data_IF_486183828397
#
_entry.id   IF_486183828397
#
_cell.length_a   1.000
_cell.length_b   1.000
_cell.length_c   1.000
_cell.angle_alpha   90.00
_cell.angle_beta   90.00
_cell.angle_gamma   90.00
#
_symmetry.space_group_name_H-M   'P 1'
#
loop_
_entity.id
_entity.type
_entity.pdbx_description
1 polymer ?
#
# COMPACT_ATOMS: atom_id res chain seq x y z
N UNK A 1 7.84 -26.19 -7.49
CA UNK A 1 6.57 -26.98 -7.34
C UNK A 1 5.40 -25.62 -7.72
N UNK A 2 4.28 -26.76 -8.39
CA UNK A 2 3.24 -26.03 -8.40
C UNK A 2 1.87 -26.03 -7.13
N UNK A 3 2.20 -25.06 -6.07
CA UNK A 3 1.39 -25.26 -5.19
C UNK A 3 0.07 -24.53 -5.20
N UNK A 4 -1.36 -25.15 -5.95
CA UNK A 4 -2.42 -25.11 -5.86
C UNK A 4 -2.76 -23.26 -6.53
N UNK A 5 -2.09 -23.47 -7.50
CA UNK A 5 -2.20 -22.15 -8.27
C UNK A 5 -2.01 -22.41 -9.87
N UNK A 6 -2.53 -21.53 -10.95
CA UNK A 6 -2.56 -21.98 -12.18
C UNK A 6 -1.00 -22.64 -12.58
N UNK A 7 -0.85 -23.09 -13.69
CA UNK A 7 0.39 -23.61 -13.85
C UNK A 7 1.47 -23.22 -14.30
N UNK A 8 2.37 -22.95 -14.61
CA UNK A 8 3.46 -22.24 -15.09
C UNK A 8 2.88 -22.10 -16.47
N UNK A 9 3.58 -20.50 -17.20
CA UNK A 9 3.19 -20.21 -18.55
C UNK A 9 4.00 -21.50 -19.55
N UNK A 10 3.01 -22.16 -19.94
CA UNK A 10 3.21 -22.79 -21.20
C UNK A 10 4.19 -22.10 -22.27
N UNK A 11 5.39 -21.68 -22.44
CA UNK A 11 5.98 -20.95 -23.33
C UNK A 11 6.17 -21.89 -24.55
N UNK A 12 5.28 -23.00 -24.60
CA UNK A 12 5.73 -23.83 -26.00
C UNK A 12 4.18 -23.60 -26.63
N UNK A 13 3.04 -23.35 -25.57
CA UNK A 13 1.97 -23.21 -26.66
C UNK A 13 2.26 -21.92 -27.16
N UNK A 14 2.01 -21.47 -28.54
CA UNK A 14 1.67 -20.31 -29.50
C UNK A 14 0.90 -19.37 -29.16
N UNK A 15 -0.03 -19.46 -28.09
CA UNK A 15 -0.34 -18.42 -27.96
C UNK A 15 -0.34 -17.79 -26.21
N UNK A 16 0.94 -18.24 -25.89
CA UNK A 16 1.43 -18.00 -24.73
C UNK A 16 1.81 -16.38 -24.18
N UNK A 17 1.36 -15.81 -25.62
CA UNK A 17 1.47 -14.33 -25.76
C UNK A 17 0.15 -13.88 -25.25
N UNK A 18 -0.86 -14.60 -25.49
CA UNK A 18 -2.55 -14.30 -25.35
C UNK A 18 -2.97 -14.07 -23.22
N UNK A 19 -1.68 -14.56 -23.40
CA UNK A 19 -1.62 -14.71 -21.48
C UNK A 19 -1.83 -13.28 -21.10
N UNK A 20 -2.92 -13.20 -20.12
CA UNK A 20 -2.79 -11.59 -19.18
C UNK A 20 -2.07 -11.44 -18.27
N UNK A 21 -1.17 -10.49 -17.65
CA UNK A 21 -0.75 -10.36 -16.33
C UNK A 21 -1.99 -10.17 -15.38
N UNK A 22 -2.76 -9.41 -15.24
CA UNK A 22 -4.00 -9.59 -14.41
C UNK A 22 -5.26 -9.60 -15.46
N UNK A 23 -5.84 -11.26 -14.55
CA UNK A 23 -7.37 -11.35 -14.84
C UNK A 23 -7.97 -12.30 -14.64
N UNK A 24 -9.16 -13.14 -15.09
CA UNK A 24 -9.58 -14.36 -14.02
C UNK A 24 -9.00 -15.97 -15.14
N UNK A 25 -8.62 -16.28 -14.66
CA UNK A 25 -7.81 -17.26 -15.75
C UNK A 25 -6.50 -17.03 -16.63
N UNK A 26 -6.27 -17.28 -17.17
CA UNK A 26 -4.80 -17.27 -18.09
C UNK A 26 -5.37 -16.16 -19.24
N UNK A 27 -5.92 -16.19 -19.92
CA UNK A 27 -6.33 -15.31 -20.78
C UNK A 27 -7.43 -14.23 -20.97
N UNK A 28 -8.47 -14.17 -20.12
CA UNK A 28 -9.44 -13.48 -19.46
C UNK A 28 -8.95 -12.33 -19.16
N UNK A 29 -8.85 -10.84 -19.24
CA UNK A 29 -8.28 -9.93 -18.79
C UNK A 29 -9.40 -9.12 -17.58
N UNK A 30 -8.93 -9.10 -16.51
CA UNK A 30 -9.53 -8.40 -15.40
C UNK A 30 -10.96 -7.67 -15.47
N UNK A 31 -11.88 -8.08 -15.76
CA UNK A 31 -13.00 -7.23 -15.44
C UNK A 31 -13.25 -5.64 -15.26
N UNK A 32 -13.09 -4.67 -15.87
CA UNK A 32 -12.93 -3.30 -15.60
C UNK A 32 -13.63 -2.75 -14.12
N UNK A 33 -15.30 -3.50 -14.24
CA UNK A 33 -16.07 -3.18 -12.98
C UNK A 33 -15.25 -3.49 -11.32
N UNK A 34 -14.72 -5.11 -11.99
CA UNK A 34 -13.97 -5.63 -10.20
C UNK A 34 -12.49 -4.70 -9.65
N UNK A 35 -12.13 -3.92 -11.43
CA UNK A 35 -10.58 -3.32 -11.05
C UNK A 35 -11.25 -1.98 -10.24
N UNK A 36 -12.13 -1.18 -10.62
CA UNK A 36 -12.83 -0.37 -10.32
C UNK A 36 -13.62 -0.47 -9.00
N UNK A 37 -13.95 -1.38 -8.58
CA UNK A 37 -15.06 -1.69 -7.18
C UNK A 37 -13.97 -2.10 -6.59
N UNK A 38 -12.86 -2.55 -6.69
CA UNK A 38 -11.47 -2.37 -6.00
C UNK A 38 -10.88 -1.86 -5.74
N UNK A 39 -10.69 -0.83 -6.52
CA UNK A 39 -9.75 0.24 -6.41
C UNK A 39 -10.77 1.36 -5.42
N UNK A 40 -12.31 1.45 -5.83
CA UNK A 40 -13.10 2.01 -4.37
C UNK A 40 -12.69 1.60 -3.43
N UNK A 41 -12.88 0.35 -3.08
CA UNK A 41 -12.76 -0.27 -1.85
C UNK A 41 -11.23 0.21 -1.20
N UNK A 42 -10.37 0.02 -1.68
CA UNK A 42 -8.86 -0.03 -0.94
C UNK A 42 -8.98 1.78 -0.77
N UNK A 43 -9.23 2.87 -1.53
CA UNK A 43 -9.48 3.98 -1.88
C UNK A 43 -10.20 4.71 -0.57
N UNK A 44 -11.70 3.88 0.16
CA UNK A 44 -12.42 4.18 1.15
C UNK A 44 -11.63 3.75 2.10
N UNK A 45 -11.01 2.58 2.13
CA UNK A 45 -10.36 2.02 3.25
C UNK A 45 -9.07 2.88 4.03
N UNK A 46 -9.01 3.54 2.58
CA UNK A 46 -7.49 4.88 2.86
C UNK A 46 -8.56 6.24 3.73
N UNK A 47 -9.80 6.24 3.18
CA UNK A 47 -10.56 7.54 3.68
C UNK A 47 -9.93 8.24 2.53
N UNK A 48 -9.91 8.33 1.28
CA UNK A 48 -9.47 8.71 -0.08
C UNK A 48 -10.81 8.72 -0.72
N UNK A 49 -11.47 10.50 -1.01
CA UNK A 49 -12.80 10.42 -1.83
C UNK A 49 -12.24 10.23 -2.97
N UNK A 50 -12.69 9.60 -4.12
CA UNK A 50 -12.18 9.96 -5.47
C UNK A 50 -13.57 10.01 -6.33
N UNK A 51 -14.05 10.79 -6.98
CA UNK A 51 -15.05 10.93 -8.07
C UNK A 51 -14.99 10.41 -9.50
N UNK A 52 -13.59 10.35 -9.48
CA UNK A 52 -12.83 9.66 -11.19
C UNK A 52 -12.19 8.76 -10.82
N UNK A 53 -12.77 7.75 -10.17
CA UNK A 53 -11.36 6.51 -9.89
C UNK A 53 -10.44 6.46 -11.10
N UNK A 54 -11.34 6.14 -12.75
CA UNK A 54 -10.55 5.28 -13.76
C UNK A 54 -9.86 6.41 -14.51
N UNK A 55 -10.09 7.50 -14.35
CA UNK A 55 -9.07 8.81 -14.76
C UNK A 55 -8.15 9.63 -13.88
N UNK A 56 -8.44 9.13 -12.26
CA UNK A 56 -7.46 9.49 -11.11
C UNK A 56 -6.24 9.62 -11.77
N UNK A 57 -5.66 8.45 -12.31
CA UNK A 57 -4.03 7.71 -12.58
C UNK A 57 -3.94 8.78 -13.91
N UNK A 58 -4.54 9.29 -14.87
CA UNK A 58 -3.93 9.99 -16.08
C UNK A 58 -3.69 10.95 -15.68
N UNK A 59 -4.97 11.87 -15.18
CA UNK A 59 -4.99 13.25 -14.78
C UNK A 59 -3.98 13.77 -13.52
N UNK A 60 -3.96 12.67 -12.31
CA UNK A 60 -2.79 13.21 -11.91
C UNK A 60 -1.84 12.84 -12.02
N UNK A 61 -1.36 11.66 -12.40
CA UNK A 61 -0.05 11.42 -13.65
C UNK A 61 0.47 12.45 -13.93
N UNK A 62 -0.09 13.44 -14.93
CA UNK A 62 0.61 13.99 -16.08
C UNK A 62 0.50 15.62 -14.93
N UNK A 63 -0.17 15.76 -13.52
CA UNK A 63 -0.03 17.04 -13.29
C UNK A 63 1.21 16.59 -12.42
N UNK A 64 1.47 15.29 -11.25
CA UNK A 64 2.55 15.47 -11.01
C UNK A 64 4.10 14.94 -11.89
N UNK A 65 4.23 14.60 -13.47
CA UNK A 65 4.34 14.89 -14.42
C UNK A 65 5.39 16.22 -14.18
N UNK A 66 4.40 17.23 -14.74
CA UNK A 66 4.33 19.07 -14.34
C UNK A 66 5.15 19.04 -13.67
N UNK A 67 4.74 19.02 -12.35
CA UNK A 67 5.44 19.51 -10.78
C UNK A 67 6.73 18.54 -10.82
N UNK A 68 7.35 18.01 -11.32
CA UNK A 68 8.58 17.04 -11.26
C UNK A 68 9.13 17.50 -12.87
N UNK A 69 8.64 19.15 -13.50
CA UNK A 69 9.27 19.51 -14.30
C UNK A 69 9.67 18.66 -15.48
N UNK A 70 9.04 17.40 -15.74
CA UNK A 70 9.46 16.46 -17.42
C UNK A 70 9.20 17.30 -18.31
N UNK A 71 9.70 17.53 -19.75
CA UNK A 71 9.04 17.97 -20.52
C UNK A 71 7.62 17.59 -21.23
N UNK A 72 7.15 18.52 -22.00
CA UNK A 72 5.26 17.98 -22.20
C UNK A 72 5.51 16.96 -23.71
N UNK A 73 6.40 16.17 -24.23
CA UNK A 73 6.74 15.76 -25.19
C UNK A 73 6.70 14.52 -24.67
N UNK A 74 7.25 14.34 -22.79
CA UNK A 74 7.86 12.64 -22.61
C UNK A 74 6.41 12.77 -21.85
N UNK A 75 6.05 13.60 -21.17
CA UNK A 75 4.37 13.52 -20.76
C UNK A 75 3.28 13.09 -21.80
N UNK A 76 3.28 13.81 -22.90
CA UNK A 76 2.55 13.53 -23.89
C UNK A 76 2.72 11.74 -24.56
N UNK A 77 4.07 11.80 -24.69
CA UNK A 77 4.08 10.46 -25.02
C UNK A 77 3.86 9.37 -23.88
N UNK A 78 4.31 9.67 -22.41
CA UNK A 78 4.31 8.38 -21.70
C UNK A 78 2.86 8.41 -21.27
N UNK A 79 1.96 9.47 -21.13
CA UNK A 79 0.24 9.35 -20.81
C UNK A 79 -0.22 9.39 -22.08
N UNK A 80 0.37 8.47 -23.15
CA UNK A 80 -0.44 8.34 -24.75
C UNK A 80 -1.52 9.24 -25.33
N UNK A 81 -0.91 10.24 -25.21
CA UNK A 81 -2.26 11.71 -25.71
C UNK A 81 -2.16 12.07 -26.86
N UNK A 82 -2.86 11.09 -27.70
CA UNK A 82 -3.01 11.54 -29.10
C UNK A 82 -3.73 12.92 -29.21
N UNK A 83 -3.33 14.03 -29.62
CA UNK A 83 -4.40 15.03 -30.15
C UNK A 83 -4.51 14.53 -31.66
N UNK A 84 -5.96 14.09 -31.58
CA UNK A 84 -6.63 13.63 -33.03
C UNK A 84 -6.24 12.35 -33.53
N UNK A 85 -7.11 11.90 -34.76
CA UNK A 85 -7.10 10.88 -35.26
C UNK A 85 -5.48 10.64 -36.21
N UNK A 86 -4.68 11.01 -35.55
CA UNK A 86 -3.17 11.38 -35.78
C UNK A 86 -2.35 9.44 -35.63
N UNK A 87 -1.97 9.15 -36.37
CA UNK A 87 -1.69 7.89 -36.44
C UNK A 87 -0.39 8.05 -35.31
N UNK A 88 -0.43 6.58 -34.75
CA UNK A 88 0.57 5.67 -33.84
C UNK A 88 1.57 6.37 -34.27
N UNK A 89 2.44 6.13 -35.26
CA UNK A 89 3.55 6.29 -35.50
C UNK A 89 4.49 7.39 -35.08
N UNK A 90 3.30 8.89 -34.67
CA UNK A 90 4.33 9.81 -34.01
C UNK A 90 4.69 9.63 -32.56
N UNK A 91 3.85 8.56 -31.93
CA UNK A 91 3.84 8.48 -30.25
C UNK A 91 4.68 7.41 -30.06
N UNK A 92 5.12 6.42 -31.28
CA UNK A 92 5.88 5.36 -30.74
C UNK A 92 7.43 4.79 -31.41
N UNK A 93 7.83 6.20 -32.15
CA UNK A 93 8.92 5.52 -33.30
C UNK A 93 10.66 6.25 -32.55
N UNK A 94 10.28 7.45 -32.05
CA UNK A 94 11.26 8.22 -31.67
C UNK A 94 12.25 8.19 -30.21
N UNK A 95 11.38 8.00 -28.98
CA UNK A 95 11.99 7.94 -27.67
C UNK A 95 10.73 7.17 -26.62
N UNK A 96 11.64 6.24 -25.97
CA UNK A 96 10.71 5.84 -24.96
C UNK A 96 10.91 6.69 -23.90
N UNK A 97 9.66 7.19 -23.20
CA UNK A 97 9.69 8.34 -22.36
C UNK A 97 10.45 7.70 -20.73
N UNK A 98 11.80 7.67 -21.05
CA UNK A 98 12.26 7.34 -19.88
C UNK A 98 12.61 8.03 -18.92
N UNK A 99 12.50 9.18 -19.31
CA UNK A 99 12.30 10.28 -17.86
C UNK A 99 11.58 10.49 -17.75
N UNK A 100 10.22 10.52 -17.68
CA UNK A 100 9.14 10.18 -17.23
C UNK A 100 8.57 9.04 -16.67
N UNK A 101 9.06 7.69 -16.70
CA UNK A 101 8.85 6.46 -16.32
C UNK A 101 10.04 6.57 -15.09
N UNK A 102 11.37 7.46 -15.26
CA UNK A 102 12.32 7.55 -13.63
C UNK A 102 11.42 8.28 -12.39
N UNK A 103 11.15 9.25 -13.54
CA UNK A 103 10.48 10.36 -12.64
C UNK A 103 9.30 10.24 -12.36
N UNK A 104 8.29 9.74 -12.66
CA UNK A 104 7.40 9.05 -11.89
C UNK A 104 7.45 7.72 -10.91
N UNK A 105 8.52 7.14 -10.94
CA UNK A 105 9.27 6.03 -9.87
C UNK A 105 9.76 6.79 -9.04
N UNK A 106 9.38 8.15 -8.63
CA UNK A 106 10.75 9.09 -7.69
C UNK A 106 12.19 9.53 -8.28
N UNK A 107 12.55 8.94 -9.27
CA UNK A 107 13.78 8.95 -9.57
C UNK A 107 14.00 9.97 -10.37
N UNK A 108 13.38 11.67 -10.26
CA UNK A 108 14.01 12.23 -10.92
C UNK A 108 15.50 13.43 -11.21
N UNK A 109 16.00 12.85 -10.02
CA UNK A 109 17.48 13.41 -10.52
C UNK A 109 18.71 12.39 -9.67
N UNK A 110 19.68 12.38 -10.86
CA UNK A 110 20.45 11.51 -10.69
C UNK A 110 21.64 11.54 -9.96
N UNK A 111 22.60 10.50 -8.91
CA UNK A 111 22.31 9.70 -9.44
C UNK A 111 21.21 8.64 -8.92
N UNK A 112 20.65 7.64 -9.93
CA UNK A 112 19.59 7.40 -8.91
C UNK A 112 20.30 5.94 -8.00
N UNK A 113 19.51 5.95 -6.99
CA UNK A 113 20.05 4.77 -5.66
C UNK A 113 19.34 4.22 -5.06
N UNK A 114 19.10 2.69 -5.58
CA UNK A 114 18.49 1.96 -4.74
C UNK A 114 19.25 0.96 -3.39
N UNK A 115 19.29 1.70 -2.06
CA UNK A 115 20.17 0.92 -1.56
C UNK A 115 19.91 -0.73 -1.86
N UNK A 116 18.50 -0.97 -1.24
CA UNK A 116 18.37 -2.49 -1.70
C UNK A 116 19.41 -2.98 -2.42
N UNK A 117 19.94 -2.90 -3.61
CA UNK A 117 20.39 -3.11 -4.61
C UNK A 117 22.25 -2.89 -4.01
N UNK A 118 22.74 -2.82 -3.01
CA UNK A 118 24.20 -2.80 -2.08
C UNK A 118 24.25 -4.11 -1.88
N UNK A 119 22.79 -4.67 -1.52
CA UNK A 119 22.99 -6.53 -1.26
C UNK A 119 22.64 -7.27 -2.27
N UNK A 120 23.66 -7.99 -2.81
CA UNK A 120 22.82 -9.05 -3.51
C UNK A 120 22.95 -10.13 -3.62
N UNK A 121 21.52 -10.90 -3.16
CA UNK A 121 21.61 -12.35 -3.00
C UNK A 121 22.18 -13.33 -4.06
N UNK A 122 22.80 -14.21 -2.99
CA UNK A 122 23.08 -15.48 -3.66
C UNK A 122 22.68 -16.32 -4.79
N UNK A 123 23.32 -17.12 -5.71
CA UNK A 123 23.28 -17.15 -6.75
C UNK A 123 21.92 -18.46 -6.53
N UNK A 124 22.34 -19.56 -5.47
CA UNK A 124 21.29 -20.44 -5.19
C UNK A 124 20.51 -19.85 -4.19
N UNK A 125 19.97 -18.60 -3.90
CA UNK A 125 18.88 -18.61 -3.05
C UNK A 125 17.91 -17.93 -4.38
N UNK A 126 18.62 -17.33 -5.32
CA UNK A 126 17.85 -16.54 -6.40
C UNK A 126 17.59 -18.23 -7.02
N UNK A 127 17.52 -18.62 -7.34
CA UNK A 127 17.24 -20.06 -8.21
C UNK A 127 16.28 -20.93 -7.39
N UNK A 128 16.45 -20.75 -6.30
CA UNK A 128 15.19 -21.10 -5.21
C UNK A 128 13.81 -20.42 -5.68
N UNK A 129 13.91 -19.45 -6.52
CA UNK A 129 12.68 -18.51 -6.95
C UNK A 129 12.45 -18.87 -8.58
N UNK A 130 11.66 -19.43 -8.70
CA UNK A 130 11.30 -20.04 -10.10
C UNK A 130 12.20 -20.98 -10.47
N UNK A 131 12.17 -22.06 -9.87
CA UNK A 131 13.70 -22.83 -10.59
C UNK A 131 13.20 -23.42 -11.76
N UNK A 132 12.46 -23.25 -12.58
CA UNK A 132 12.03 -23.81 -13.88
C UNK A 132 12.71 -23.17 -14.91
N UNK A 133 13.02 -21.55 -14.87
CA UNK A 133 13.78 -20.85 -15.68
C UNK A 133 14.78 -21.73 -16.27
N UNK A 134 15.85 -21.60 -15.88
CA UNK A 134 17.17 -22.61 -15.81
C UNK A 134 16.73 -24.16 -16.56
N UNK A 135 15.85 -24.58 -16.68
CA UNK A 135 15.20 -25.92 -17.77
C UNK A 135 14.35 -25.70 -18.90
N UNK A 136 14.15 -23.63 -18.95
CA UNK A 136 12.88 -23.07 -20.28
C UNK A 136 13.44 -23.49 -21.26
N UNK A 137 15.07 -23.29 -21.72
CA UNK A 137 15.93 -23.75 -23.03
C UNK A 137 16.64 -24.68 -23.19
N UNK A 138 16.29 -25.57 -23.96
CA UNK A 138 17.26 -26.53 -24.03
C UNK A 138 16.96 -28.21 -23.41
N UNK A 139 17.56 -29.06 -23.74
CA UNK A 139 17.19 -30.17 -22.98
C UNK A 139 18.25 -30.43 -22.08
N UNK A 140 18.08 -30.72 -20.50
CA UNK A 140 19.56 -30.82 -19.83
C UNK A 140 20.27 -31.90 -20.13
N UNK A 141 21.46 -30.90 -20.26
CA UNK A 141 22.75 -31.68 -20.23
C UNK A 141 23.22 -30.84 -21.83
N UNK A 142 22.41 -30.68 -22.86
CA UNK A 142 22.26 -29.84 -24.25
C UNK A 142 23.60 -29.24 -23.95
N UNK A 143 24.08 -28.51 -24.91
CA UNK A 143 24.99 -27.45 -25.28
C UNK A 143 23.94 -25.86 -24.69
N UNK A 144 22.96 -26.16 -25.68
CA UNK A 144 21.96 -25.12 -25.65
C UNK A 144 21.46 -24.65 -24.63
N UNK A 145 21.06 -26.20 -22.98
CA UNK A 145 21.10 -25.83 -21.97
C UNK A 145 21.89 -25.18 -20.92
N UNK A 146 23.05 -25.63 -21.38
CA UNK A 146 24.73 -25.05 -20.95
C UNK A 146 25.08 -23.61 -20.80
N UNK A 147 24.55 -23.12 -22.28
CA UNK A 147 24.70 -21.32 -22.66
C UNK A 147 23.39 -21.03 -22.25
N UNK A 148 22.29 -21.06 -21.91
CA UNK A 148 21.48 -20.94 -21.18
C UNK A 148 21.25 -20.88 -19.77
N UNK A 149 22.12 -21.52 -18.86
CA UNK A 149 22.27 -21.70 -17.48
C UNK A 149 23.30 -20.82 -16.99
N UNK A 150 24.26 -20.80 -18.34
CA UNK A 150 25.28 -19.39 -18.25
C UNK A 150 24.57 -17.54 -18.26
N UNK A 151 23.69 -17.99 -19.29
CA UNK A 151 23.27 -17.05 -19.55
C UNK A 151 22.37 -16.31 -18.13
N UNK A 152 21.51 -17.49 -17.72
CA UNK A 152 21.22 -16.68 -16.38
C UNK A 152 22.38 -16.68 -15.19
N UNK A 153 22.81 -17.24 -15.21
CA UNK A 153 23.89 -17.00 -13.73
C UNK A 153 24.86 -15.43 -14.63
N UNK A 154 25.12 -14.85 -15.78
CA UNK A 154 25.55 -13.69 -15.94
C UNK A 154 24.03 -12.88 -15.46
N UNK A 155 22.47 -12.89 -15.94
CA UNK A 155 21.89 -12.19 -15.39
C UNK A 155 21.82 -12.36 -14.40
N UNK A 156 22.02 -13.21 -13.29
CA UNK A 156 21.61 -13.02 -12.01
C UNK A 156 22.72 -12.09 -11.17
N UNK A 157 23.78 -12.31 -11.49
CA UNK A 157 25.11 -11.92 -11.33
C UNK A 157 25.71 -10.02 -11.76
N UNK A 158 25.08 -9.87 -13.28
CA UNK A 158 25.16 -8.59 -13.85
C UNK A 158 23.91 -8.18 -13.84
N UNK A 159 23.70 -6.97 -13.88
CA UNK A 159 24.03 -5.77 -14.07
C UNK A 159 23.70 -4.47 -13.18
N UNK A 160 23.92 -3.70 -12.40
CA UNK A 160 24.26 -2.54 -11.35
C UNK A 160 23.40 -1.32 -12.27
N UNK A 161 22.49 -1.12 -12.78
CA UNK A 161 21.82 -0.08 -13.26
C UNK A 161 22.91 1.77 -13.11
N UNK A 162 23.19 1.27 -12.06
CA UNK A 162 24.26 2.12 -11.43
C UNK A 162 25.86 2.00 -11.87
N UNK A 163 26.11 1.21 -12.62
CA UNK A 163 27.84 1.06 -12.87
C UNK A 163 27.59 1.95 -14.23
N UNK A 164 28.12 3.08 -13.71
CA UNK A 164 27.39 4.03 -14.67
C UNK A 164 28.33 4.64 -15.99
N UNK A 165 29.33 3.58 -16.40
CA UNK A 165 30.50 3.61 -17.78
C UNK A 165 29.70 4.18 -18.49
N UNK A 166 27.96 4.03 -19.01
CA UNK A 166 27.35 4.62 -20.15
C UNK A 166 25.75 4.37 -20.14
N UNK A 167 24.88 5.20 -18.92
CA UNK A 167 23.71 5.01 -18.99
C UNK A 167 23.21 6.00 -20.97
N UNK A 168 24.30 6.56 -21.35
CA UNK A 168 23.61 7.57 -22.62
C UNK A 168 23.90 5.74 -23.64
N UNK A 169 24.92 4.72 -23.48
CA UNK A 169 24.99 3.53 -24.20
C UNK A 169 23.45 2.60 -24.32
N UNK A 170 22.44 3.05 -22.96
CA UNK A 170 21.53 2.05 -23.18
C UNK A 170 21.01 1.98 -24.19
N UNK A 171 20.99 2.28 -25.85
CA UNK A 171 20.24 2.52 -27.16
C UNK A 171 18.85 2.03 -27.03
N UNK A 172 17.78 3.15 -26.71
CA UNK A 172 16.37 2.22 -26.76
C UNK A 172 16.63 1.54 -27.89
N UNK A 173 16.29 0.05 -27.57
CA UNK A 173 16.04 -1.18 -28.22
C UNK A 173 15.19 -0.77 -29.39
N UNK A 174 15.86 -0.55 -30.31
CA UNK A 174 15.21 -0.17 -31.66
C UNK A 174 14.19 -1.73 -31.69
N UNK A 175 12.50 -1.59 -31.71
CA UNK A 175 11.88 -2.26 -31.45
C UNK A 175 11.59 -2.49 -33.37
N UNK A 176 12.37 -3.18 -33.63
CA UNK A 176 12.27 -3.80 -35.13
C UNK A 176 10.76 -4.39 -35.41
N UNK A 177 9.69 -2.88 -35.99
CA UNK A 177 8.37 -3.11 -36.24
C UNK A 177 8.36 -4.77 -37.14
N UNK A 178 7.52 -5.45 -36.23
CA UNK A 178 7.03 -6.80 -36.83
C UNK A 178 7.08 -7.22 -38.36
N UNK A 179 8.33 -7.80 -39.06
CA UNK A 179 8.71 -7.97 -40.36
C UNK A 179 7.26 -8.39 -41.11
N UNK A 180 6.90 -8.06 -42.09
CA UNK A 180 5.89 -8.05 -42.91
C UNK A 180 5.10 -9.63 -42.68
N UNK A 181 4.16 -9.79 -42.43
CA UNK A 181 3.32 -11.14 -41.87
C UNK A 181 3.29 -12.06 -43.27
N UNK A 182 3.65 -11.73 -44.32
CA UNK A 182 3.42 -12.58 -45.55
C UNK A 182 4.71 -13.40 -45.61
N UNK A 183 5.28 -13.29 -44.35
CA UNK A 183 6.89 -14.60 -44.89
C UNK A 183 7.20 -14.89 -43.19
N UNK A 184 6.00 -15.62 -42.75
CA UNK A 184 5.70 -15.75 -41.47
C UNK A 184 6.18 -17.44 -41.12
N UNK A 185 6.84 -18.35 -41.61
CA UNK A 185 7.08 -19.66 -41.03
C UNK A 185 8.19 -19.68 -40.28
N UNK A 186 9.40 -19.23 -40.90
CA UNK A 186 10.80 -18.86 -40.00
C UNK A 186 11.30 -18.26 -39.26
N UNK A 187 10.60 -16.99 -39.74
CA UNK A 187 10.80 -15.55 -38.70
C UNK A 187 9.88 -15.51 -37.65
N UNK A 188 8.87 -16.34 -37.34
CA UNK A 188 7.92 -16.42 -36.43
C UNK A 188 8.16 -17.43 -35.01
N UNK A 189 9.06 -18.29 -35.74
CA UNK A 189 9.83 -19.18 -34.40
C UNK A 189 10.55 -18.47 -34.39
N UNK A 190 11.76 -17.63 -34.85
CA UNK A 190 12.83 -17.11 -34.20
C UNK A 190 12.49 -15.72 -33.31
N UNK A 191 11.13 -15.19 -33.82
CA UNK A 191 10.66 -13.98 -33.19
C UNK A 191 10.06 -14.35 -31.48
N UNK A 192 9.48 -15.51 -31.87
CA UNK A 192 9.06 -16.86 -30.37
C UNK A 192 10.03 -16.94 -29.67
N UNK A 193 11.17 -17.68 -29.94
CA UNK A 193 12.45 -17.99 -29.41
C UNK A 193 12.73 -16.51 -27.94
N UNK A 194 13.05 -15.61 -29.08
CA UNK A 194 13.32 -14.07 -28.56
C UNK A 194 12.55 -13.64 -27.66
N UNK A 195 10.99 -13.44 -27.88
CA UNK A 195 10.49 -12.92 -27.35
C UNK A 195 10.30 -13.69 -25.45
N UNK A 196 10.34 -15.50 -26.02
CA UNK A 196 10.78 -16.16 -24.44
C UNK A 196 12.04 -15.85 -24.05
N UNK A 197 13.15 -16.16 -23.94
CA UNK A 197 14.33 -15.40 -23.99
C UNK A 197 13.77 -14.03 -22.97
N UNK A 198 13.07 -13.15 -23.65
CA UNK A 198 13.36 -11.85 -22.93
C UNK A 198 12.30 -12.06 -22.01
N UNK A 199 11.37 -12.45 -21.77
CA UNK A 199 10.35 -12.89 -20.35
C UNK A 199 11.21 -13.67 -19.51
N UNK A 200 11.69 -14.63 -20.47
CA UNK A 200 12.49 -15.67 -18.86
C UNK A 200 13.78 -14.53 -18.23
N UNK A 201 14.56 -13.92 -19.17
CA UNK A 201 15.48 -12.58 -18.33
C UNK A 201 14.52 -11.43 -17.39
N UNK A 202 13.57 -11.46 -17.73
CA UNK A 202 12.69 -10.20 -16.99
C UNK A 202 12.77 -10.93 -15.54
N UNK A 203 12.17 -11.73 -15.93
CA UNK A 203 11.67 -13.06 -14.47
C UNK A 203 13.05 -13.42 -14.17
N UNK A 204 14.21 -13.40 -14.09
CA UNK A 204 15.59 -13.99 -13.38
C UNK A 204 15.79 -12.20 -12.62
N UNK A 205 15.38 -11.20 -12.97
CA UNK A 205 16.10 -9.93 -12.35
C UNK A 205 14.35 -9.42 -11.47
N UNK A 206 13.70 -10.12 -11.64
CA UNK A 206 12.35 -9.94 -10.79
C UNK A 206 12.74 -10.61 -9.62
N UNK A 207 13.14 -12.06 -9.41
CA UNK A 207 14.20 -12.48 -8.14
C UNK A 207 14.41 -11.62 -7.83
N UNK A 208 15.51 -11.17 -7.82
CA UNK A 208 16.25 -10.03 -7.17
C UNK A 208 15.34 -9.04 -6.65
N UNK A 209 14.08 -8.76 -7.13
CA UNK A 209 13.87 -7.75 -6.49
C UNK A 209 12.58 -8.42 -5.68
N UNK A 210 12.06 -9.36 -6.08
CA UNK A 210 11.48 -10.13 -4.74
C UNK A 210 11.82 -10.56 -3.76
N UNK A 211 13.32 -10.87 -4.09
CA UNK A 211 13.85 -11.42 -2.59
C UNK A 211 13.84 -9.98 -1.66
N UNK A 212 14.73 -8.69 -2.21
CA UNK A 212 15.09 -7.60 -1.88
C UNK A 212 13.65 -7.04 -1.03
N UNK A 213 12.59 -7.56 -1.78
CA UNK A 213 11.32 -6.76 -1.22
C UNK A 213 10.72 -7.57 -0.08
N UNK A 214 10.71 -9.07 -0.01
CA UNK A 214 10.02 -10.07 0.82
C UNK A 214 11.39 -9.84 2.09
N UNK A 215 12.55 -9.12 1.71
CA UNK A 215 13.11 -9.50 3.12
C UNK A 215 12.63 -8.01 3.86
N UNK A 216 12.81 -6.93 3.09
CA UNK A 216 12.35 -5.76 3.78
C UNK A 216 10.60 -6.07 4.48
N UNK A 217 9.79 -6.65 3.77
CA UNK A 217 8.35 -6.55 4.26
C UNK A 217 8.36 -7.68 5.46
N UNK A 218 9.04 -8.80 5.27
CA UNK A 218 9.08 -9.60 6.65
C UNK A 218 9.84 -9.28 7.61
N UNK A 219 10.88 -8.30 7.55
CA UNK A 219 11.08 -7.72 8.35
C UNK A 219 10.52 -6.57 9.06
N UNK A 220 9.31 -6.01 8.15
CA UNK A 220 8.96 -4.78 9.09
C UNK A 220 7.47 -5.34 9.66
N UNK A 221 7.07 -6.42 9.21
CA UNK A 221 5.75 -6.82 9.60
C UNK A 221 6.49 -8.68 10.18
N UNK A 222 6.77 -8.86 11.27
CA UNK A 222 7.27 -9.95 11.87
C UNK A 222 6.09 -10.93 12.37
N UNK A 223 5.18 -10.17 12.41
CA UNK A 223 3.88 -11.15 13.42
C UNK A 223 3.19 -11.75 12.09
N UNK A 224 3.39 -11.13 10.68
CA UNK A 224 2.44 -11.69 9.87
C UNK A 224 2.96 -13.06 9.16
N UNK A 225 2.43 -14.31 10.58
CA UNK A 225 2.92 -15.67 10.52
C UNK A 225 1.76 -16.06 9.11
N UNK A 226 0.88 -15.32 8.69
CA UNK A 226 -0.32 -15.18 7.59
C UNK A 226 0.48 -15.05 5.94
N UNK A 227 1.84 -14.62 6.29
CA UNK A 227 2.06 -13.99 4.88
C UNK A 227 2.29 -15.13 3.48
N UNK A 228 1.21 -15.00 2.52
CA UNK A 228 1.65 -15.72 1.30
C UNK A 228 2.37 -16.39 0.78
N UNK A 229 3.88 -15.63 1.15
CA UNK A 229 5.32 -15.81 0.87
C UNK A 229 5.57 -16.99 1.93
N UNK A 230 5.08 -16.81 3.55
CA UNK A 230 5.93 -18.31 3.74
C UNK A 230 5.01 -19.15 4.07
N UNK A 231 3.96 -18.78 3.75
CA UNK A 231 2.47 -19.72 3.73
C UNK A 231 3.01 -20.87 2.05
N UNK A 232 3.64 -20.37 1.16
CA UNK A 232 3.93 -20.70 -0.21
C UNK A 232 5.00 -21.28 -0.46
N UNK A 233 5.90 -21.07 -0.31
CA UNK A 233 7.36 -20.64 -0.21
C UNK A 233 8.07 -20.84 1.20
N UNK A 234 7.68 -21.78 2.06
CA UNK A 234 8.55 -21.86 3.77
C UNK A 234 10.39 -22.09 3.20
N UNK A 235 10.28 -22.98 2.16
CA UNK A 235 11.84 -23.67 2.05
C UNK A 235 12.89 -22.85 1.37
N UNK A 236 12.08 -21.45 1.28
CA UNK A 236 12.87 -19.81 0.92
C UNK A 236 12.95 -19.36 1.48
N UNK A 237 11.53 -19.11 1.91
CA UNK A 237 11.60 -17.63 3.00
C UNK A 237 12.03 -18.21 4.66
N UNK A 238 11.69 -19.30 4.60
CA UNK A 238 12.43 -19.62 6.20
C UNK A 238 14.00 -20.34 6.07
N UNK A 239 14.45 -20.10 5.12
CA UNK A 239 15.66 -20.84 4.87
C UNK A 239 16.91 -19.93 6.02
N UNK A 240 17.84 -20.13 6.00
CA UNK A 240 18.77 -20.12 6.99
C UNK A 240 19.71 -19.12 6.14
N UNK A 241 19.36 -19.30 4.71
CA UNK A 241 19.95 -18.54 3.51
C UNK A 241 19.34 -17.42 3.20
N UNK A 242 18.32 -17.31 3.52
CA UNK A 242 17.12 -15.96 3.12
C UNK A 242 17.12 -15.09 4.33
N UNK A 243 17.44 -15.56 6.05
CA UNK A 243 17.10 -15.01 6.69
C UNK A 243 19.10 -14.35 7.23
N UNK A 244 20.41 -14.82 6.37
CA UNK A 244 21.39 -13.96 6.57
C UNK A 244 21.14 -13.07 5.58
N UNK A 245 20.87 -13.00 4.54
CA UNK A 245 20.38 -12.13 3.02
C UNK A 245 19.51 -10.67 3.88
N UNK A 246 18.56 -11.23 4.72
CA UNK A 246 17.02 -10.29 5.31
C UNK A 246 18.03 -9.54 6.13
N UNK A 247 19.32 -9.85 6.72
CA UNK A 247 20.41 -9.33 7.85
C UNK A 247 20.72 -8.26 6.86
N UNK A 248 21.21 -8.89 5.88
CA UNK A 248 22.44 -7.57 5.12
C UNK A 248 21.42 -6.80 4.55
N UNK A 249 20.36 -7.29 4.13
CA UNK A 249 19.10 -5.78 3.39
C UNK A 249 18.96 -5.04 4.47
N UNK A 250 18.51 -5.42 5.56
CA UNK A 250 18.16 -4.36 6.91
C UNK A 250 19.02 -3.75 7.60
N UNK A 251 20.43 -4.39 7.33
CA UNK A 251 21.76 -3.62 7.82
C UNK A 251 22.06 -2.24 6.41
N UNK A 252 21.83 -2.75 5.06
CA UNK A 252 22.05 -1.57 4.34
C UNK A 252 20.60 -0.92 4.77
N UNK A 253 19.68 -1.21 4.81
CA UNK A 253 18.66 0.05 4.34
C UNK A 253 18.32 1.06 5.62
N UNK A 254 18.79 0.17 7.15
CA UNK A 254 19.78 1.21 7.90
C UNK A 254 20.97 1.88 8.25
N UNK A 255 21.92 1.29 7.34
CA UNK A 255 22.83 2.46 7.30
C UNK A 255 22.12 3.92 7.37
N UNK A 256 22.14 5.00 8.33
CA UNK A 256 21.97 6.06 8.20
C UNK A 256 22.96 6.66 6.95
N UNK A 257 22.24 7.72 6.10
CA UNK A 257 23.13 8.39 5.19
C UNK A 257 24.66 8.42 5.65
N UNK A 258 25.40 8.24 5.13
CA UNK A 258 26.63 7.75 5.48
C UNK A 258 26.88 9.51 5.54
N UNK A 259 28.26 9.70 6.20
CA UNK A 259 28.60 10.89 6.92
C UNK A 259 28.76 12.20 5.35
N UNK A 260 28.00 13.08 5.74
CA UNK A 260 28.02 14.37 5.08
C UNK A 260 29.87 14.60 5.49
N UNK A 261 30.32 14.46 3.59
CA UNK A 261 31.70 15.16 3.97
C UNK A 261 32.14 15.94 4.90
N UNK A 262 32.86 16.10 5.18
CA UNK A 262 33.40 17.19 6.22
C UNK A 262 34.04 18.03 5.51
N UNK A 263 34.37 18.53 4.42
CA UNK A 263 34.73 19.37 3.59
C UNK A 263 33.39 19.78 2.70
N UNK A 264 32.21 19.77 3.33
CA UNK A 264 30.80 20.69 2.43
C UNK A 264 30.96 21.75 3.01
N UNK A 265 30.95 22.60 1.42
CA UNK A 265 31.16 24.48 2.12
C UNK A 265 30.38 24.85 2.53
N UNK A 266 30.26 25.88 3.38
CA UNK A 266 29.57 26.72 4.24
C UNK A 266 28.07 26.52 4.54
N UNK A 267 27.79 27.06 2.96
CA UNK A 267 26.55 26.96 2.58
C UNK A 267 25.51 26.08 2.43
N UNK A 268 25.78 24.87 2.33
CA UNK A 268 25.83 23.73 2.38
C UNK A 268 25.49 22.85 4.18
N UNK A 269 26.59 22.89 4.81
CA UNK A 269 26.06 22.69 6.28
C UNK A 269 24.64 23.74 6.73
N UNK A 270 24.44 25.10 6.36
CA UNK A 270 23.37 25.75 6.60
C UNK A 270 21.98 24.97 6.52
N UNK A 271 22.35 23.81 5.82
CA UNK A 271 21.01 23.28 5.06
C UNK A 271 20.55 22.19 5.49
N UNK A 272 21.89 21.66 6.61
CA UNK A 272 21.69 20.36 7.80
C UNK A 272 21.22 20.76 8.95
N UNK A 273 21.27 22.08 9.57
CA UNK A 273 21.01 22.93 10.72
C UNK A 273 19.71 22.48 10.32
N UNK A 274 18.90 23.37 9.14
CA UNK A 274 17.73 23.59 8.93
C UNK A 274 16.42 22.29 8.90
N UNK A 275 17.25 20.82 8.44
CA UNK A 275 16.98 19.70 8.90
C UNK A 275 16.55 19.24 10.07
N UNK A 276 17.89 19.91 10.82
CA UNK A 276 17.87 19.46 12.29
C UNK A 276 17.08 20.30 13.45
N UNK A 277 16.41 21.61 12.61
CA UNK A 277 15.74 22.53 13.56
C UNK A 277 14.17 22.00 13.23
N UNK A 278 14.20 21.76 11.48
CA UNK A 278 12.80 20.47 10.89
C UNK A 278 12.55 19.69 12.10
N UNK A 279 13.70 18.53 12.61
CA UNK A 279 13.37 17.46 12.99
C UNK A 279 12.97 18.06 14.69
N UNK A 280 13.33 18.87 15.17
CA UNK A 280 12.93 19.93 16.38
C UNK A 280 11.42 20.07 16.80
N UNK A 281 11.40 20.86 15.39
CA UNK A 281 10.02 21.49 15.13
C UNK A 281 8.90 20.02 15.18
N UNK A 282 8.89 19.46 14.63
CA UNK A 282 8.15 18.07 14.22
C UNK A 282 8.15 17.26 15.47
N UNK A 283 9.51 17.33 16.47
CA UNK A 283 9.41 16.82 18.17
C UNK A 283 8.35 17.73 18.88
N UNK A 284 8.38 18.65 18.65
CA UNK A 284 7.98 19.81 19.57
C UNK A 284 5.90 19.50 18.76
N UNK A 285 5.54 19.74 17.50
CA UNK A 285 4.22 19.18 17.37
C UNK A 285 3.80 18.04 17.98
N UNK A 286 4.94 16.76 18.01
CA UNK A 286 4.23 15.73 18.19
C UNK A 286 4.04 15.74 19.57
N UNK A 287 4.68 16.61 20.66
CA UNK A 287 4.25 16.76 22.23
C UNK A 287 3.17 17.59 22.09
N UNK A 288 3.24 18.72 21.34
CA UNK A 288 1.62 19.45 21.58
C UNK A 288 0.75 18.62 20.88
N UNK A 289 0.67 17.43 20.08
CA UNK A 289 -0.20 16.60 19.89
C UNK A 289 -0.98 15.58 21.30
N UNK A 290 0.28 15.30 21.32
CA UNK A 290 0.26 14.25 23.10
C UNK A 290 -0.40 14.99 23.70
N UNK A 291 -0.39 16.20 24.13
CA UNK A 291 -0.75 17.21 25.08
C UNK A 291 -2.80 17.57 24.90
N UNK A 292 -2.90 17.56 23.50
CA UNK A 292 -4.56 18.01 23.08
C UNK A 292 -4.75 16.37 22.78
N UNK A 293 -4.25 15.33 22.68
CA UNK A 293 -5.10 13.54 23.29
C UNK A 293 -5.67 13.87 24.84
N UNK A 294 -4.20 13.81 25.76
CA UNK A 294 -4.61 13.88 26.92
C UNK A 294 -5.99 14.60 27.80
N UNK A 295 -6.01 15.86 27.15
CA UNK A 295 -7.09 17.63 27.41
C UNK A 295 -8.37 16.78 26.71
N UNK A 296 -8.12 16.13 25.29
CA UNK A 296 -9.18 15.59 24.82
C UNK A 296 -10.20 14.21 25.61
N UNK A 297 -9.26 13.16 26.32
CA UNK A 297 -9.28 12.05 27.19
C UNK A 297 -9.85 12.40 28.64
N UNK A 298 -9.58 13.74 29.03
CA UNK A 298 -10.08 14.38 30.67
C UNK A 298 -11.28 15.01 30.20
N UNK A 299 -11.43 15.17 28.83
CA UNK A 299 -12.57 16.50 28.58
C UNK A 299 -14.11 15.26 28.06
N UNK A 300 -13.78 14.11 27.64
CA UNK A 300 -14.15 12.82 27.37
C UNK A 300 -15.10 12.42 29.06
N UNK A 301 -13.90 12.34 29.78
CA UNK A 301 -13.89 11.45 31.22
C UNK A 301 -15.09 12.80 32.06
N UNK A 302 -15.05 13.68 31.48
CA UNK A 302 -15.75 14.84 32.19
C UNK A 302 -17.54 15.03 31.32
N UNK A 303 -17.12 14.83 30.06
CA UNK A 303 -18.82 14.07 29.52
C UNK A 303 -19.51 13.07 29.79
N UNK A 304 -18.52 12.18 30.41
CA UNK A 304 -19.48 10.63 30.88
C UNK A 304 -19.61 11.23 32.31
N UNK A 305 -19.23 11.43 33.02
CA UNK A 305 -20.14 12.12 34.41
C UNK A 305 -20.58 13.24 34.64
N UNK A 306 -20.58 13.85 33.60
CA UNK A 306 -22.04 15.07 33.18
C UNK A 306 -23.00 13.98 32.75
N UNK A 307 -22.99 13.22 32.07
CA UNK A 307 -24.21 11.75 31.22
C UNK A 307 -24.26 11.52 32.51
N UNK A 308 -23.76 10.86 33.29
CA UNK A 308 -24.10 10.22 34.91
C UNK A 308 -25.23 10.73 35.73
N UNK A 309 -24.57 11.77 36.02
CA UNK A 309 -25.32 13.10 36.58
C UNK A 309 -26.92 13.37 36.48
N UNK A 310 -26.70 13.46 34.49
CA UNK A 310 -27.73 13.73 34.28
C UNK A 310 -29.16 12.54 34.23
N UNK A 311 -28.41 11.16 34.12
CA UNK A 311 -29.31 9.82 34.11
C UNK A 311 -29.90 9.60 35.25
N UNK A 312 -28.64 10.07 36.64
CA UNK A 312 -28.92 10.07 38.07
C UNK A 312 -30.25 10.80 38.63
N UNK A 313 -29.99 11.86 37.98
CA UNK A 313 -31.50 12.95 38.31
C UNK A 313 -32.88 12.68 37.61
N UNK A 314 -32.31 11.71 35.99
CA UNK A 314 -34.12 11.43 35.64
C UNK A 314 -34.53 10.47 36.59
N UNK A 315 -33.45 9.46 36.73
CA UNK A 315 -33.81 7.83 37.91
C UNK A 315 -34.55 8.59 39.23
N UNK A 316 -33.98 9.39 39.57
CA UNK A 316 -34.77 10.33 40.67
C UNK A 316 -36.12 11.03 40.69
N UNK A 317 -36.07 11.40 39.26
CA UNK A 317 -37.71 11.64 38.91
C UNK A 317 -38.78 10.80 38.54
N UNK A 318 -38.12 10.02 38.00
CA UNK A 318 -39.04 8.50 37.74
C UNK A 318 -39.09 7.94 39.42
N UNK A 319 -38.65 8.07 40.50
CA UNK A 319 -39.16 7.18 41.71
C UNK A 319 -39.74 8.39 42.01
N UNK A 320 -39.96 9.77 41.78
CA UNK A 320 -40.69 10.89 42.26
C UNK A 320 -42.21 10.55 41.76
N UNK A 321 -42.29 10.42 40.22
CA UNK A 321 -42.95 10.16 39.83
C UNK A 321 -43.68 8.68 40.06
N UNK A 322 -43.36 7.35 40.10
CA UNK A 322 -43.57 5.93 40.02
C UNK A 322 -44.24 6.53 41.99
N UNK A 323 -43.67 7.31 42.85
CA UNK A 323 -44.38 7.98 44.09
C UNK A 323 -45.91 8.21 44.36
N UNK A 324 -45.75 9.04 43.22
CA UNK A 324 -47.46 10.14 43.03
C UNK A 324 -48.45 9.31 42.57
N UNK A 325 -48.01 8.22 41.82
CA UNK A 325 -49.00 7.03 40.99
C UNK A 325 -49.60 6.49 41.70
N UNK A 326 -48.93 5.61 42.84
CA UNK A 326 -49.14 4.78 43.97
C UNK A 326 -50.70 5.47 44.73
N UNK A 327 -51.33 4.31 44.52
CA UNK A 327 -52.64 4.76 44.99
C UNK A 327 -52.89 4.92 46.60
N UNK A 328 -53.32 6.24 47.30
CA UNK A 328 -53.40 6.32 48.61
C UNK A 328 -53.35 5.00 49.55
N UNK A 329 -53.25 4.36 50.75
CA UNK A 329 -53.35 3.21 50.99
C UNK A 329 -54.58 3.52 51.45
N UNK A 330 -55.75 2.53 51.37
CA UNK A 330 -57.07 2.57 51.72
C UNK A 330 -56.93 2.63 53.49
N UNK A 331 -57.28 3.07 54.01
CA UNK A 331 -57.41 3.44 55.39
C UNK A 331 -57.27 4.51 56.23
N UNK A 332 -56.73 5.57 55.86
CA UNK A 332 -56.92 6.60 56.41
C UNK A 332 -56.99 7.80 55.80
N UNK A 333 -57.95 8.46 56.84
CA UNK A 333 -58.92 9.87 57.15
C UNK A 333 -57.88 10.88 57.07
N UNK A 334 -58.05 12.00 56.86
CA UNK A 334 -57.66 12.94 55.93
C UNK A 334 -57.67 13.93 57.86
N UNK A 335 -55.74 13.64 58.24
CA UNK A 335 -55.09 14.84 58.93
C UNK A 335 -54.12 16.02 58.43
N UNK A 336 -55.01 16.93 57.74
CA UNK A 336 -53.81 17.63 57.04
C UNK A 336 -53.08 18.41 58.50
N UNK A 337 -52.12 18.03 58.60
CA UNK A 337 -51.17 18.67 59.55
C UNK A 337 -49.52 18.68 59.27
N UNK A 338 -49.09 20.21 59.15
CA UNK A 338 -47.91 20.49 58.24
C UNK A 338 -46.58 19.34 58.35
N UNK A 339 -46.57 19.01 56.83
CA UNK A 339 -45.09 18.55 56.58
C UNK A 339 -43.94 19.46 56.48
N UNK A 340 -43.20 20.05 57.06
CA UNK A 340 -42.20 20.88 56.84
C UNK A 340 -41.31 19.89 55.55
N UNK A 341 -40.52 20.18 54.82
CA UNK A 341 -39.23 19.50 53.43
C UNK A 341 -38.40 19.88 54.41
N UNK A 342 -37.86 18.51 54.76
CA UNK A 342 -36.60 17.99 55.09
C UNK A 342 -35.93 17.89 53.94
N UNK A 343 -35.15 18.74 53.03
CA UNK A 343 -34.14 18.45 52.19
C UNK A 343 -32.62 18.38 53.04
N UNK A 344 -32.50 17.34 53.61
CA UNK A 344 -31.52 16.57 54.21
C UNK A 344 -30.23 15.85 53.31
N UNK A 345 -30.40 15.99 52.14
CA UNK A 345 -29.53 15.52 51.38
C UNK A 345 -28.49 16.04 50.72
N UNK A 346 -27.27 16.43 50.92
CA UNK A 346 -25.76 17.32 50.95
C UNK A 346 -25.74 17.30 49.59
N UNK A 347 -25.48 18.37 48.58
CA UNK A 347 -25.37 18.01 47.24
C UNK A 347 -23.80 17.67 47.47
N UNK A 348 -23.12 16.94 46.80
CA UNK A 348 -21.66 16.77 46.53
C UNK A 348 -21.41 18.31 46.06
N UNK A 349 -20.18 18.68 46.45
CA UNK A 349 -19.78 20.06 46.00
C UNK A 349 -19.55 20.60 44.48
N UNK A 350 -19.61 21.65 43.94
CA UNK A 350 -19.42 21.88 42.60
C UNK A 350 -18.03 21.52 42.27
N UNK A 351 -17.79 20.81 41.37
CA UNK A 351 -16.35 20.73 41.03
C UNK A 351 -15.94 22.12 40.43
N UNK A 352 -14.77 23.05 40.61
CA UNK A 352 -14.38 24.03 40.72
C UNK A 352 -14.39 24.52 38.80
N UNK A 353 -14.87 25.15 38.50
CA UNK A 353 -14.91 25.49 36.79
C UNK A 353 -13.47 25.94 35.87
N UNK A 354 -12.94 25.80 35.38
CA UNK A 354 -11.69 26.42 34.70
C UNK A 354 -12.01 27.68 34.16
N UNK A 355 -10.91 28.16 33.92
CA UNK A 355 -11.04 29.73 33.64
C UNK A 355 -11.70 30.06 32.15
N UNK A 356 -12.82 30.32 31.65
CA UNK A 356 -13.14 30.08 30.45
C UNK A 356 -12.76 31.25 29.66
N UNK A 357 -11.46 31.34 28.57
CA UNK A 357 -11.23 32.23 27.91
C UNK A 357 -12.06 32.17 27.04
N UNK A 358 -12.47 33.83 26.75
CA UNK A 358 -13.75 33.76 25.04
C UNK A 358 -13.03 33.62 24.27
N UNK A 359 -12.49 32.64 23.21
CA UNK A 359 -12.07 32.73 21.86
C UNK A 359 -13.47 32.92 20.81
N UNK A 360 -13.57 32.97 20.22
CA UNK A 360 -15.00 33.30 19.21
C UNK A 360 -14.45 32.62 18.10
N UNK A 361 -15.23 31.40 17.71
CA UNK A 361 -15.53 31.03 16.45
C UNK A 361 -16.78 31.13 15.85
N UNK A 362 -16.82 31.23 14.79
CA UNK A 362 -18.36 31.10 13.74
C UNK A 362 -18.52 29.27 13.81
N UNK A 363 -19.73 29.35 14.37
CA UNK A 363 -20.37 27.69 13.92
C UNK A 363 -20.78 27.84 12.33
N UNK A 364 -20.48 26.68 11.57
CA UNK A 364 -21.10 26.54 9.98
C UNK A 364 -21.95 24.45 10.55
N UNK A 365 -23.10 24.92 10.49
CA UNK A 365 -23.40 24.02 10.47
C UNK A 365 -23.45 22.36 9.24
N UNK A 366 -23.36 21.41 10.07
CA UNK A 366 -23.49 20.22 8.57
C UNK A 366 -24.70 19.13 9.31
N UNK A 367 -25.72 18.93 8.46
CA UNK A 367 -26.52 17.98 8.38
C UNK A 367 -26.31 16.41 8.07
N UNK A 368 -26.36 15.81 9.29
CA UNK A 368 -26.09 14.26 8.90
C UNK A 368 -27.17 13.74 8.37
N UNK A 369 -27.39 12.48 7.20
CA UNK A 369 -28.14 11.86 6.55
C UNK A 369 -27.65 10.27 7.29
N UNK A 370 -28.53 9.58 7.92
CA UNK A 370 -28.10 8.27 8.21
C UNK A 370 -28.90 7.50 7.38
N UNK A 371 -28.16 6.55 6.39
CA UNK A 371 -29.11 4.92 5.49
C UNK A 371 -28.41 4.20 4.97
N UNK A 372 -29.12 2.78 5.92
CA UNK A 372 -29.29 1.66 5.64
C UNK A 372 -28.39 0.32 5.29
N UNK A 373 -28.53 -0.52 5.88
CA UNK A 373 -27.69 -1.87 6.16
C UNK A 373 -28.59 -2.92 5.04
N UNK A 374 -27.30 -3.45 4.30
CA UNK A 374 -27.91 -4.95 3.80
C UNK A 374 -26.79 -5.55 3.99
N UNK A 375 -26.84 -7.11 3.96
CA UNK A 375 -25.57 -7.64 4.28
C UNK A 375 -24.79 -8.67 3.00
N UNK A 376 -23.81 -9.18 3.21
CA UNK A 376 -22.92 -9.51 1.92
C UNK A 376 -23.38 -10.86 1.84
N UNK A 377 -23.69 -11.56 0.36
CA UNK A 377 -23.54 -12.55 -0.09
C UNK A 377 -22.35 -13.18 -0.52
N UNK A 378 -22.20 -14.54 0.48
CA UNK A 378 -21.11 -15.37 0.31
C UNK A 378 -20.65 -15.93 -1.00
N UNK A 379 -19.93 -15.60 -2.42
CA UNK A 379 -19.61 -16.16 -2.95
C UNK A 379 -18.04 -15.58 -4.03
N UNK A 380 -16.82 -16.15 -3.97
CA UNK A 380 -15.98 -16.18 -5.03
C UNK A 380 -14.26 -15.91 -4.32
N UNK A 381 -14.11 -18.03 -4.16
CA UNK A 381 -12.70 -17.55 -3.60
C UNK A 381 -12.38 -18.25 -5.13
N UNK A 382 -11.00 -17.73 -4.74
CA UNK A 382 -9.62 -18.07 -5.94
C UNK A 382 -8.83 -17.22 -7.08
N UNK A 383 -7.81 -16.32 -6.77
CA UNK A 383 -7.23 -15.85 -7.20
C UNK A 383 -5.80 -16.18 -6.57
N UNK A 384 -4.43 -16.50 -7.14
CA UNK A 384 -3.22 -16.76 -6.36
C UNK A 384 -1.96 -16.68 -7.71
N UNK A 385 -1.21 -15.86 -7.44
CA UNK A 385 0.27 -15.60 -7.17
C UNK A 385 0.39 -13.78 -7.19
N UNK A 386 0.24 -13.44 -8.45
CA UNK A 386 0.51 -11.85 -8.65
C UNK A 386 -0.59 -10.75 -7.75
N UNK A 387 -1.71 -11.66 -7.98
CA UNK A 387 -2.66 -10.83 -7.22
C UNK A 387 -2.53 -11.14 -5.02
N UNK A 388 -1.71 -11.76 -5.00
CA UNK A 388 -1.29 -12.18 -3.44
C UNK A 388 -0.39 -11.03 -3.35
N UNK A 389 0.86 -10.62 -3.85
CA UNK A 389 1.70 -10.13 -3.61
C UNK A 389 0.88 -8.45 -3.47
N UNK A 390 -0.20 -8.17 -4.57
CA UNK A 390 -1.24 -7.21 -3.93
C UNK A 390 -2.11 -7.14 -2.71
N UNK A 391 -2.88 -8.01 -2.89
CA UNK A 391 -3.80 -8.15 -1.56
C UNK A 391 -2.80 -8.43 -0.28
N UNK A 392 -1.68 -8.95 -0.30
CA UNK A 392 -0.68 -7.99 0.94
C UNK A 392 -1.39 -6.65 1.34
N UNK A 393 -1.04 -5.88 0.64
CA UNK A 393 -1.82 -4.45 1.25
C UNK A 393 -2.70 -4.86 1.51
N UNK A 394 -4.00 -4.96 1.07
CA UNK A 394 -5.37 -4.85 1.65
C UNK A 394 -5.99 -5.31 2.76
N UNK A 395 -5.16 -6.87 3.32
CA UNK A 395 -5.41 -7.32 4.71
C UNK A 395 -5.48 -6.68 5.89
N UNK A 396 -4.17 -5.51 5.45
CA UNK A 396 -3.45 -5.03 7.12
C UNK A 396 -4.51 -4.55 7.54
N UNK A 397 -5.84 -3.81 7.27
CA UNK A 397 -6.99 -2.70 7.74
C UNK A 397 -8.27 -3.59 8.30
N UNK A 398 -8.57 -4.76 8.32
CA UNK A 398 -9.34 -5.52 8.53
C UNK A 398 -9.30 -6.20 10.22
N UNK A 399 -8.32 -6.14 11.00
CA UNK A 399 -8.14 -6.62 11.94
C UNK A 399 -7.47 -5.32 13.30
N UNK A 400 -8.03 -4.66 13.09
CA UNK A 400 -8.06 -3.28 14.23
C UNK A 400 -9.76 -2.49 14.36
N UNK A 401 -10.63 -3.34 13.90
CA UNK A 401 -12.01 -3.25 14.54
C UNK A 401 -12.25 -4.42 15.45
N UNK A 402 -12.29 -4.06 16.74
CA UNK A 402 -13.04 -4.91 17.50
C UNK A 402 -14.38 -4.86 17.62
N UNK A 403 -15.21 -5.73 17.44
CA UNK A 403 -16.94 -5.62 17.89
C UNK A 403 -16.55 -5.53 19.16
N UNK A 404 -17.33 -4.35 19.47
CA UNK A 404 -17.48 -4.11 21.01
C UNK A 404 -18.49 -5.31 21.25
N UNK A 405 -18.00 -6.49 22.48
CA UNK A 405 -19.32 -7.21 23.34
C UNK A 405 -20.83 -6.67 23.46
N UNK A 406 -21.44 -7.46 23.62
CA UNK A 406 -22.85 -6.80 23.95
C UNK A 406 -22.43 -7.39 25.60
N UNK A 407 -23.08 -6.36 25.86
CA UNK A 407 -23.16 -6.51 27.34
C UNK A 407 -24.22 -7.09 28.30
N UNK A 408 -24.03 -8.00 29.33
CA UNK A 408 -25.31 -8.45 29.78
C UNK A 408 -26.47 -7.97 30.14
N UNK A 409 -27.57 -8.60 29.51
CA UNK A 409 -29.18 -7.71 30.19
C UNK A 409 -28.85 -7.71 31.19
N UNK A 410 -30.04 -7.13 31.75
CA UNK A 410 -30.64 -7.28 33.02
C UNK A 410 -31.67 -5.87 33.45
#
# INVERSE_FOLDING_TARGET
MAVNGEPWLDMYDPEWTAVKVLGQGEKVPMVYSTARDTTISVLNSQHVSCTNITHSGRHSGAKEAVRLKIAEEDIRTGGRWVQGTGKMHQVYLEKQPITFALAMAGFSVKPFHLRRNEVAPSLVLQRLIFPFIEKAIGDPGSRENELWRKECDLEMQEFDPNNSDNLDDVEPYAFEPNPNPLKMNKATALAQRSNKKHVLRLMLRLRRVLLQDAAEYLYRYPDIALSPLLEKSPEVFESQMFDAFKENVMMSLKRHEIDVPTDLPPNVMALQTWDSAQANEVADIKRALADIHVRLDAFEDCFTAQRDQNNWVNDGLDEIQKTLDRPPPVGLQPYFAGIQPFFGHRMPAPIPSPPFQHQQHTQTTYILVCGGHHPPNPAITNFKLFDQLCQLFKRHQHQYIRPGDPGPGR
#
